data_IF_286666405197
#
_entry.id   IF_286666405197
#
_cell.length_a   1.000
_cell.length_b   1.000
_cell.length_c   1.000
_cell.angle_alpha   90.00
_cell.angle_beta   90.00
_cell.angle_gamma   90.00
#
_symmetry.space_group_name_H-M   'P 1'
#
loop_
_entity.id
_entity.type
_entity.pdbx_description
1 polymer ?
#
# COMPACT_ATOMS: atom_id res chain seq x y z
N UNK A 1 8.06 5.75 32.52
CA UNK A 1 8.02 6.72 31.50
C UNK A 1 7.40 5.81 30.66
N UNK A 2 5.84 6.65 30.23
CA UNK A 2 4.73 6.08 28.77
C UNK A 2 5.69 6.07 27.95
N UNK A 3 6.37 5.10 27.08
CA UNK A 3 6.67 5.14 25.76
C UNK A 3 5.30 4.78 25.03
N UNK A 4 5.23 6.63 24.19
CA UNK A 4 4.61 6.91 23.30
C UNK A 4 4.57 5.76 22.01
N UNK A 5 4.05 5.01 22.03
CA UNK A 5 3.82 3.98 20.26
C UNK A 5 3.49 5.06 19.42
N UNK A 6 4.83 4.71 18.68
CA UNK A 6 4.95 5.28 17.35
C UNK A 6 4.42 4.60 16.28
N UNK A 7 3.02 5.29 16.17
CA UNK A 7 1.84 4.74 15.28
C UNK A 7 2.10 4.17 14.01
N UNK A 8 3.58 4.97 13.35
CA UNK A 8 4.29 5.01 12.23
C UNK A 8 5.61 3.93 12.17
N UNK A 9 5.67 3.04 13.50
CA UNK A 9 6.97 1.98 13.52
C UNK A 9 6.27 1.02 12.16
N UNK A 10 7.42 0.06 11.71
CA UNK A 10 7.02 -0.82 10.47
C UNK A 10 8.09 -2.18 10.94
N UNK A 11 6.93 -3.12 10.73
CA UNK A 11 7.58 -4.52 10.69
C UNK A 11 8.73 -4.91 9.79
N UNK A 12 9.49 -6.06 10.29
CA UNK A 12 10.75 -6.60 9.73
C UNK A 12 10.55 -6.83 8.35
N UNK A 13 9.77 -6.67 7.65
CA UNK A 13 9.31 -6.82 6.32
C UNK A 13 8.97 -5.51 5.90
N UNK A 14 8.74 -4.38 6.40
CA UNK A 14 8.39 -2.92 5.73
C UNK A 14 6.81 -2.99 6.52
N UNK A 15 6.10 -3.66 6.61
CA UNK A 15 4.81 -3.13 6.67
C UNK A 15 4.31 -2.39 8.02
N UNK A 16 3.87 -1.09 7.96
CA UNK A 16 3.05 -0.60 9.07
C UNK A 16 1.71 -0.87 9.44
N UNK A 17 1.29 -0.33 10.78
CA UNK A 17 0.27 -0.70 10.76
C UNK A 17 -1.18 -0.41 10.03
N UNK A 18 -0.90 0.71 9.07
CA UNK A 18 -1.70 1.36 8.27
C UNK A 18 -1.57 0.25 7.00
N UNK A 19 -0.31 -0.08 7.02
CA UNK A 19 -0.16 -1.39 5.86
C UNK A 19 -0.90 -2.79 6.18
N UNK A 20 -0.97 -2.86 6.85
CA UNK A 20 -1.69 -4.50 7.31
C UNK A 20 -2.95 -4.21 6.92
N UNK A 21 -3.44 -2.46 7.60
CA UNK A 21 -4.63 -2.70 7.79
C UNK A 21 -5.22 -2.43 6.63
N UNK A 22 -5.03 -2.32 5.26
CA UNK A 22 -5.07 -2.09 4.07
C UNK A 22 -4.90 -2.99 3.50
N UNK A 23 -4.13 -4.05 3.62
CA UNK A 23 -3.78 -5.90 3.38
C UNK A 23 -4.71 -6.49 3.98
N UNK A 24 -5.14 -6.48 4.95
CA UNK A 24 -6.23 -7.34 5.49
C UNK A 24 -7.69 -6.75 4.97
N UNK A 25 -7.85 -5.56 4.22
CA UNK A 25 -9.12 -5.14 4.08
C UNK A 25 -10.23 -4.22 5.33
N UNK A 26 -9.10 -4.31 6.43
CA UNK A 26 -10.16 -3.45 7.71
C UNK A 26 -9.70 -2.15 7.31
N UNK A 27 -11.14 -1.66 6.34
CA UNK A 27 -11.21 0.02 6.43
C UNK A 27 -11.52 0.77 7.93
N UNK A 28 -11.82 -0.16 8.99
CA UNK A 28 -12.25 0.86 10.14
C UNK A 28 -11.10 1.32 10.58
N UNK A 29 -10.25 -0.10 10.68
CA UNK A 29 -8.61 0.31 11.07
C UNK A 29 -8.15 1.12 10.64
N UNK A 30 -8.27 0.95 9.06
CA UNK A 30 -7.74 2.22 8.43
C UNK A 30 -7.95 3.40 8.59
N UNK A 31 -9.54 3.99 8.51
CA UNK A 31 -9.98 5.52 9.04
C UNK A 31 -9.30 5.47 10.52
N UNK A 32 -9.05 4.81 11.38
CA UNK A 32 -9.35 4.83 13.04
C UNK A 32 -7.10 5.32 12.79
N UNK A 33 -6.46 4.84 11.84
CA UNK A 33 -5.27 5.05 12.64
C UNK A 33 -4.92 6.03 11.73
N UNK A 34 -5.47 6.64 10.57
CA UNK A 34 -4.68 7.45 9.75
C UNK A 34 -5.89 8.92 10.41
N UNK A 35 -7.07 8.99 11.34
CA UNK A 35 -7.21 9.84 12.47
C UNK A 35 -6.34 9.82 13.54
N UNK A 36 -5.93 8.97 13.65
CA UNK A 36 -4.33 9.16 14.98
C UNK A 36 -3.20 9.66 14.37
N UNK A 37 -3.33 10.57 13.12
CA UNK A 37 -1.90 10.28 12.02
C UNK A 37 -0.83 9.94 12.02
N UNK A 38 -1.74 8.57 11.44
CA UNK A 38 -0.80 7.68 10.80
C UNK A 38 0.03 8.17 9.95
N UNK A 39 1.10 7.91 8.88
CA UNK A 39 1.63 8.77 7.47
C UNK A 39 1.43 7.50 6.47
N UNK A 40 0.50 8.21 5.78
CA UNK A 40 -0.04 7.28 4.47
C UNK A 40 0.94 7.25 3.56
N UNK A 41 2.32 8.19 3.54
CA UNK A 41 2.92 8.14 2.56
C UNK A 41 4.83 7.40 2.98
N UNK A 42 4.40 6.33 4.26
CA UNK A 42 5.47 5.63 4.30
C UNK A 42 5.01 4.13 3.75
N UNK A 43 6.46 4.10 2.90
CA UNK A 43 6.38 2.84 1.71
C UNK A 43 7.10 1.66 2.77
N UNK A 44 6.90 0.41 2.62
CA UNK A 44 7.68 -0.86 3.50
C UNK A 44 8.63 -0.99 2.69
N UNK A 45 9.98 -0.71 3.91
CA UNK A 45 10.82 -0.86 2.95
C UNK A 45 11.57 -2.34 2.93
N UNK A 46 12.17 -2.45 1.57
CA UNK A 46 12.92 -3.95 1.69
C UNK A 46 13.45 -4.12 2.95
N UNK A 47 13.68 -5.62 2.67
CA UNK A 47 14.62 -5.97 3.78
C UNK A 47 16.23 -5.70 2.86
N UNK A 48 16.81 -5.05 3.65
CA UNK A 48 18.84 -4.54 4.18
C UNK A 48 18.86 -6.60 3.87
N UNK A 49 19.57 -7.06 2.70
CA UNK A 49 20.44 -8.25 2.84
C UNK A 49 20.49 -8.42 4.21
N UNK A 50 20.30 -9.80 4.66
CA UNK A 50 20.54 -9.96 6.01
C UNK A 50 22.14 -10.65 6.09
N UNK A 51 22.95 -9.95 6.25
CA UNK A 51 24.30 -10.04 6.74
C UNK A 51 24.72 -9.45 8.13
N UNK A 52 23.52 -8.80 8.67
CA UNK A 52 23.92 -8.50 9.94
C UNK A 52 22.92 -9.07 10.59
N UNK A 53 23.36 -10.10 11.80
CA UNK A 53 22.90 -10.17 12.75
C UNK A 53 21.29 -9.75 13.43
N UNK A 54 20.53 -10.92 12.94
CA UNK A 54 19.36 -11.15 13.62
C UNK A 54 19.10 -11.88 14.74
N UNK A 55 19.70 -12.48 15.70
CA UNK A 55 19.87 -13.39 16.80
C UNK A 55 18.38 -13.85 16.85
N UNK A 56 18.13 -15.69 16.66
CA UNK A 56 16.64 -16.13 17.12
C UNK A 56 15.77 -15.52 18.00
N UNK A 57 16.47 -14.34 19.25
CA UNK A 57 16.20 -13.85 20.37
C UNK A 57 14.81 -12.37 20.11
N UNK A 58 15.71 -12.07 18.83
CA UNK A 58 14.90 -10.22 18.43
C UNK A 58 13.91 -11.05 17.48
N UNK A 59 13.63 -12.32 16.93
CA UNK A 59 12.36 -12.39 16.61
C UNK A 59 10.89 -12.81 17.45
N UNK A 60 11.58 -12.96 18.14
CA UNK A 60 10.70 -13.23 19.74
C UNK A 60 10.45 -12.12 19.96
N UNK A 61 11.10 -11.27 20.92
CA UNK A 61 10.58 -9.65 20.83
C UNK A 61 10.30 -8.87 19.90
N UNK A 62 10.53 -9.27 18.69
CA UNK A 62 9.58 -8.83 17.54
C UNK A 62 8.06 -8.99 17.46
N UNK A 63 7.97 -11.06 18.06
CA UNK A 63 6.32 -11.20 17.70
C UNK A 63 5.76 -10.51 19.28
N UNK A 64 6.27 -10.28 20.20
CA UNK A 64 6.09 -9.84 21.41
C UNK A 64 5.28 -8.50 21.08
N UNK A 65 6.57 -7.30 20.59
CA UNK A 65 6.37 -6.21 20.12
C UNK A 65 4.79 -6.01 19.18
N UNK A 66 4.98 -6.86 18.51
CA UNK A 66 3.63 -7.44 17.39
C UNK A 66 2.61 -7.59 18.04
N UNK A 67 2.66 -8.38 19.27
CA UNK A 67 1.50 -8.08 19.90
C UNK A 67 1.19 -7.65 20.51
N UNK A 68 1.91 -6.32 21.32
CA UNK A 68 2.20 -5.46 22.28
C UNK A 68 1.20 -4.05 21.43
N UNK A 69 1.89 -3.70 20.17
CA UNK A 69 1.40 -2.72 19.44
C UNK A 69 -0.02 -2.81 18.93
N UNK A 70 -0.42 -4.22 18.59
CA UNK A 70 -1.74 -4.30 17.36
C UNK A 70 -2.26 -4.60 18.70
N UNK A 71 -1.75 -5.20 19.77
CA UNK A 71 -3.09 -5.23 21.15
C UNK A 71 -3.41 -3.94 21.67
N UNK A 72 -2.65 -3.12 21.50
CA UNK A 72 -3.11 -2.02 22.17
C UNK A 72 -3.78 -0.87 21.04
N UNK A 73 -3.59 -0.98 19.63
CA UNK A 73 -4.45 -0.35 18.57
C UNK A 73 -5.73 -1.44 18.52
N UNK A 74 -5.85 -2.63 18.87
CA UNK A 74 -7.04 -3.30 18.87
C UNK A 74 -7.82 -3.54 20.04
N UNK A 75 -7.44 -2.92 21.15
CA UNK A 75 -7.65 -3.39 22.41
C UNK A 75 -9.30 -2.26 22.60
N UNK A 76 -8.59 -1.44 21.70
CA UNK A 76 -10.09 0.32 21.71
C UNK A 76 -10.95 -0.54 20.87
N UNK A 77 -10.92 -1.40 19.22
CA UNK A 77 -11.91 -1.65 18.34
C UNK A 77 -11.96 -3.12 18.42
N UNK A 78 -12.92 -3.88 19.07
CA UNK A 78 -13.25 -4.99 18.80
C UNK A 78 -12.70 -5.79 18.39
N UNK A 79 -12.35 -7.02 19.49
CA UNK A 79 -12.31 -8.63 19.32
C UNK A 79 -11.73 -9.27 17.98
N UNK A 80 -11.96 -9.24 16.85
CA UNK A 80 -11.66 -10.37 15.80
C UNK A 80 -10.80 -10.15 14.93
N UNK A 81 -9.93 -9.48 15.31
CA UNK A 81 -8.35 -8.89 14.51
C UNK A 81 -7.05 -10.21 14.76
N UNK A 82 -7.66 -10.91 15.80
CA UNK A 82 -6.11 -12.13 16.68
C UNK A 82 -6.42 -12.88 15.67
N UNK A 83 -7.42 -13.37 14.94
CA UNK A 83 -7.62 -15.18 14.64
C UNK A 83 -6.93 -15.42 12.73
N UNK A 84 -6.84 -13.72 12.00
CA UNK A 84 -6.87 -13.72 10.98
C UNK A 84 -5.75 -13.95 10.10
N UNK A 85 -4.19 -14.09 10.82
CA UNK A 85 -2.91 -14.00 10.24
C UNK A 85 -2.26 -15.50 9.80
N UNK A 86 -3.07 -16.16 10.00
CA UNK A 86 -2.24 -17.97 10.12
C UNK A 86 -2.18 -18.14 8.51
N UNK A 87 -2.92 -18.32 7.46
CA UNK A 87 -3.22 -19.33 6.62
C UNK A 87 -3.12 -19.02 5.29
N UNK A 88 -3.01 -17.71 4.46
CA UNK A 88 -3.59 -17.61 2.73
C UNK A 88 -2.67 -17.03 2.24
N UNK A 89 -1.72 -16.19 2.77
CA UNK A 89 -1.08 -14.73 1.99
C UNK A 89 0.57 -14.90 1.60
N UNK A 90 0.99 -16.10 1.92
CA UNK A 90 2.35 -16.11 1.37
C UNK A 90 3.18 -16.08 0.02
N UNK A 91 2.65 -16.46 -1.08
CA UNK A 91 3.32 -17.27 -2.18
C UNK A 91 2.75 -15.91 -3.51
N UNK A 92 1.98 -15.26 -3.56
CA UNK A 92 2.15 -14.00 -4.37
C UNK A 92 2.17 -12.54 -4.12
N UNK A 93 2.60 -12.43 -3.00
CA UNK A 93 2.32 -11.17 -2.43
C UNK A 93 4.35 -10.49 -2.30
N UNK A 94 5.26 -10.98 -1.83
CA UNK A 94 6.44 -10.32 -1.19
C UNK A 94 6.84 -9.18 -2.19
N UNK A 95 6.76 -9.30 -3.66
CA UNK A 95 7.72 -8.08 -4.78
C UNK A 95 6.19 -7.70 -4.89
N UNK A 96 5.28 -7.36 -4.49
CA UNK A 96 4.27 -6.15 -4.83
C UNK A 96 4.18 -5.43 -3.32
N UNK A 97 4.33 -6.13 -2.48
CA UNK A 97 4.43 -5.95 -0.64
C UNK A 97 5.55 -4.50 -0.54
N UNK A 98 7.08 -5.24 -1.01
CA UNK A 98 8.70 -4.26 -1.42
C UNK A 98 8.64 -3.00 -1.91
N UNK A 99 8.90 -1.95 -0.94
CA UNK A 99 9.02 -0.73 -1.60
C UNK A 99 7.27 0.04 -1.68
N UNK A 100 6.28 -0.28 -1.51
CA UNK A 100 4.95 0.20 -2.16
C UNK A 100 4.37 0.82 -0.91
N UNK A 101 4.22 2.08 -1.25
CA UNK A 101 3.17 2.64 -0.22
C UNK A 101 1.38 2.11 -0.32
N UNK A 102 0.75 2.38 1.13
CA UNK A 102 -0.46 2.24 1.19
C UNK A 102 -1.26 2.70 -0.30
N UNK A 103 -1.20 3.62 -0.66
CA UNK A 103 -2.01 3.83 -2.06
C UNK A 103 -1.41 2.71 -3.20
N UNK A 104 -0.34 2.63 -3.23
CA UNK A 104 0.40 1.39 -3.95
C UNK A 104 -1.08 -0.10 -3.92
N UNK A 105 -0.55 -0.28 -2.68
CA UNK A 105 -1.82 -1.76 -1.71
C UNK A 105 -3.06 -1.52 -2.71
N UNK A 106 -3.47 -0.44 -1.88
CA UNK A 106 -4.85 0.31 -1.91
C UNK A 106 -5.01 -0.21 -3.28
N UNK A 107 -4.81 1.05 -4.43
CA UNK A 107 -4.75 0.85 -6.21
C UNK A 107 -4.63 -1.23 -6.67
N UNK A 108 -3.23 -1.74 -6.17
CA UNK A 108 -3.44 -2.93 -6.63
C UNK A 108 -4.52 -3.91 -6.21
N UNK A 109 -4.92 -3.49 -5.07
CA UNK A 109 -6.32 -4.66 -4.29
C UNK A 109 -7.03 -4.13 -4.90
N UNK A 110 -7.40 -3.10 -5.74
CA UNK A 110 -8.54 -2.32 -6.20
C UNK A 110 -9.30 -1.74 -5.05
N UNK A 111 -9.20 -1.39 -3.64
CA UNK A 111 -9.56 -0.72 -2.61
C UNK A 111 -10.29 0.70 -3.33
N UNK A 112 -11.33 1.01 -3.63
CA UNK A 112 -11.64 2.66 -4.29
C UNK A 112 -11.85 3.57 -2.80
N UNK A 113 -12.27 2.82 -1.41
CA UNK A 113 -12.79 3.47 -1.06
C UNK A 113 -11.56 3.84 0.11
N UNK A 114 -10.72 3.09 0.22
CA UNK A 114 -9.45 3.28 0.96
C UNK A 114 -8.51 4.19 0.22
N UNK A 115 -8.99 4.19 -1.02
CA UNK A 115 -7.95 5.13 -1.74
C UNK A 115 -8.41 6.60 -1.75
N UNK A 116 -9.80 6.59 -1.71
CA UNK A 116 -10.39 8.16 -1.37
C UNK A 116 -9.72 8.55 0.33
N UNK A 117 -9.82 7.43 0.92
CA UNK A 117 -9.72 8.12 2.34
C UNK A 117 -8.24 7.75 2.36
N UNK A 118 -7.00 7.74 1.57
CA UNK A 118 -6.19 7.99 1.88
C UNK A 118 -5.79 9.29 1.16
N UNK A 119 -6.46 9.53 0.37
CA UNK A 119 -5.75 10.82 -0.46
C UNK A 119 -6.66 11.85 0.15
N UNK A 120 -7.44 11.73 1.12
CA UNK A 120 -7.67 12.68 1.79
C UNK A 120 -7.23 12.80 3.52
N UNK A 121 -6.64 11.88 3.24
CA UNK A 121 -5.14 12.13 4.60
C UNK A 121 -4.11 12.70 3.78
N UNK A 122 -3.45 13.19 2.98
CA UNK A 122 -2.27 13.76 2.13
C UNK A 122 -1.65 12.67 1.17
N UNK A 123 -2.22 11.89 1.10
CA UNK A 123 -1.63 11.01 0.38
C UNK A 123 -1.15 11.20 -1.01
N UNK A 124 0.17 11.10 -1.25
CA UNK A 124 0.66 11.15 -2.27
C UNK A 124 0.72 10.34 -3.78
N UNK A 125 -0.45 11.22 -4.54
CA UNK A 125 -0.67 10.40 -5.91
C UNK A 125 0.38 9.53 -6.88
N UNK A 126 1.22 10.41 -6.66
CA UNK A 126 2.73 9.94 -7.69
C UNK A 126 3.36 9.44 -7.10
N UNK A 127 3.19 8.84 -5.73
CA UNK A 127 4.41 7.70 -5.29
C UNK A 127 5.01 6.90 -6.40
N UNK A 128 6.43 6.76 -6.07
CA UNK A 128 7.00 5.47 -7.28
C UNK A 128 7.54 4.45 -5.81
N UNK A 129 7.82 3.07 -5.99
CA UNK A 129 8.47 2.69 -6.01
C UNK A 129 10.09 2.41 -6.77
N UNK A 130 10.87 1.41 -6.08
CA UNK A 130 12.36 1.70 -7.04
C UNK A 130 12.23 1.01 -8.42
N UNK A 131 11.05 0.73 -8.31
CA UNK A 131 11.10 0.23 -9.80
C UNK A 131 10.29 1.00 -10.82
N UNK A 132 9.96 2.66 -10.50
CA UNK A 132 9.47 3.34 -10.79
C UNK A 132 7.73 2.70 -10.92
N UNK A 133 7.14 2.21 -10.39
CA UNK A 133 5.87 1.80 -10.06
C UNK A 133 4.65 2.76 -9.58
N UNK A 134 3.96 3.20 -10.30
CA UNK A 134 3.18 4.12 -9.28
C UNK A 134 1.77 3.45 -8.62
N UNK A 135 0.74 4.29 -8.05
CA UNK A 135 -0.19 4.15 -7.73
C UNK A 135 -1.47 3.52 -9.22
N UNK A 136 -1.62 4.51 -9.99
CA UNK A 136 -2.13 4.14 -11.45
C UNK A 136 -1.63 3.15 -11.91
N UNK A 137 0.10 2.92 -12.04
CA UNK A 137 0.33 1.66 -12.85
C UNK A 137 -0.04 0.72 -11.97
N UNK A 138 -0.68 0.48 -10.93
CA UNK A 138 -1.08 -0.90 -10.20
C UNK A 138 -2.26 -1.19 -10.60
N UNK A 139 -3.38 0.12 -10.74
CA UNK A 139 -4.76 0.68 -11.26
C UNK A 139 -4.54 -0.06 -12.89
N UNK A 140 -4.15 0.38 -13.21
CA UNK A 140 -3.97 -0.66 -14.73
C UNK A 140 -3.51 -1.85 -15.06
N UNK A 141 -2.73 -2.41 -14.88
CA UNK A 141 -1.89 -3.10 -14.66
C UNK A 141 -2.86 -4.46 -13.79
N UNK A 142 -3.72 -4.21 -12.74
CA UNK A 142 -4.84 -5.14 -12.47
C UNK A 142 -5.67 -4.94 -13.31
N UNK A 143 -6.13 -3.45 -13.69
CA UNK A 143 -7.65 -3.50 -14.60
C UNK A 143 -8.65 -2.92 -14.01
N UNK A 144 -8.61 -1.92 -12.94
CA UNK A 144 -9.37 -1.52 -12.05
C UNK A 144 -9.73 0.16 -12.68
N UNK A 145 -10.76 0.06 -13.50
CA UNK A 145 -11.01 1.07 -14.22
C UNK A 145 -11.76 2.21 -13.21
N UNK A 146 -12.47 1.71 -12.40
CA UNK A 146 -12.99 2.86 -11.48
C UNK A 146 -12.07 3.85 -10.43
N UNK A 147 -11.02 2.91 -10.50
CA UNK A 147 -9.89 3.65 -9.73
C UNK A 147 -9.26 4.32 -10.73
N UNK A 148 -8.67 3.68 -11.57
CA UNK A 148 -8.18 4.49 -12.67
C UNK A 148 -9.01 5.85 -13.13
N UNK A 149 -10.35 5.96 -13.53
CA UNK A 149 -11.19 7.23 -13.45
C UNK A 149 -11.22 7.81 -11.68
N UNK A 150 -10.62 7.83 -10.85
CA UNK A 150 -10.41 8.06 -9.74
C UNK A 150 -9.28 8.74 -9.98
N UNK A 151 -8.17 8.43 -9.40
CA UNK A 151 -6.76 8.95 -9.75
C UNK A 151 -6.35 9.53 -10.75
N UNK A 152 -7.19 9.77 -12.20
CA UNK A 152 -7.23 10.46 -12.77
C UNK A 152 -7.84 11.84 -12.58
N UNK A 153 -9.14 11.63 -12.22
CA UNK A 153 -9.49 13.27 -11.77
C UNK A 153 -9.12 13.34 -10.89
N UNK A 154 -7.88 12.97 -9.99
CA UNK A 154 -7.14 13.33 -8.80
C UNK A 154 -5.72 14.31 -9.50
N UNK A 155 -6.12 14.02 -10.29
CA UNK A 155 -4.77 14.39 -11.42
C UNK A 155 -3.43 13.50 -11.09
N UNK A 156 -3.48 12.73 -11.40
CA UNK A 156 -2.41 11.24 -11.19
C UNK A 156 -1.44 11.43 -12.84
N UNK A 157 -0.45 11.90 -12.47
CA UNK A 157 0.86 11.69 -13.88
C UNK A 157 0.59 9.86 -14.30
N UNK A 158 0.39 9.72 -15.32
CA UNK A 158 -0.23 9.32 -16.35
C UNK A 158 0.85 8.76 -17.19
N UNK A 159 2.19 10.12 -17.25
CA UNK A 159 3.09 9.84 -17.85
C UNK A 159 4.61 9.42 -17.12
N UNK A 160 4.75 8.62 -15.77
CA UNK A 160 5.68 8.19 -14.89
C UNK A 160 5.15 6.49 -15.23
N UNK A 161 6.25 6.40 -16.05
CA UNK A 161 6.55 4.86 -16.58
C UNK A 161 7.76 4.17 -15.36
N UNK A 162 7.40 2.93 -15.38
CA UNK A 162 8.21 1.74 -15.21
C UNK A 162 9.64 1.48 -15.52
N UNK A 163 10.34 1.47 -14.84
CA UNK A 163 11.79 0.95 -15.13
C UNK A 163 12.22 0.68 -16.53
N UNK A 164 11.14 -0.46 -16.80
CA UNK A 164 11.29 -0.94 -18.43
C UNK A 164 10.60 0.23 -19.58
N UNK A 165 10.31 1.10 -19.27
CA UNK A 165 9.56 2.46 -20.04
C UNK A 165 8.07 2.06 -20.80
N UNK A 166 7.58 1.09 -19.52
CA UNK A 166 5.72 1.29 -19.84
C UNK A 166 5.30 2.48 -19.09
N UNK A 167 4.56 2.92 -19.81
CA UNK A 167 3.51 4.04 -19.21
C UNK A 167 2.05 2.72 -18.33
N UNK A 168 1.82 3.46 -17.99
CA UNK A 168 0.49 3.17 -17.39
C UNK A 168 -0.63 2.18 -18.36
N UNK A 169 -0.24 3.11 -19.20
CA UNK A 169 -1.29 2.89 -21.01
C UNK A 169 -1.02 1.71 -21.33
N UNK A 170 0.18 1.53 -21.12
CA UNK A 170 1.04 0.21 -22.15
C UNK A 170 0.64 -1.44 -21.26
N UNK A 171 0.65 -1.27 -20.19
CA UNK A 171 0.82 -2.22 -19.29
C UNK A 171 -0.76 -2.62 -18.98
N UNK A 172 -1.76 -1.80 -19.04
CA UNK A 172 -2.65 -2.07 -19.60
C UNK A 172 -3.46 -2.49 -20.54
N UNK A 173 -2.77 -2.33 -21.92
CA UNK A 173 -2.77 -2.87 -23.31
C UNK A 173 -2.30 -4.04 -22.90
N UNK A 174 -0.92 -4.48 -22.37
CA UNK A 174 -0.20 -5.61 -22.41
C UNK A 174 -1.07 -6.44 -21.48
N UNK A 175 -2.44 -6.07 -20.78
CA UNK A 175 -2.83 -7.06 -19.60
C UNK A 175 -4.65 -6.96 -20.62
N UNK A 176 -4.70 -6.94 -21.84
CA UNK A 176 -5.83 -6.59 -22.06
C UNK A 176 -6.98 -5.86 -21.81
N UNK A 177 -6.54 -5.07 -21.00
CA UNK A 177 -7.77 -3.96 -20.55
C UNK A 177 -7.80 -2.70 -21.28
N UNK A 178 -8.07 -3.00 -22.55
CA UNK A 178 -8.31 -1.95 -23.44
C UNK A 178 -8.74 -0.31 -23.70
N UNK A 179 -9.75 -0.54 -23.00
CA UNK A 179 -10.66 0.62 -22.52
C UNK A 179 -9.68 1.26 -21.65
N UNK A 180 -9.05 0.76 -20.29
CA UNK A 180 -8.56 1.48 -19.94
C UNK A 180 -7.44 2.14 -20.29
N UNK A 181 -6.63 1.17 -21.42
CA UNK A 181 -5.19 2.07 -22.01
C UNK A 181 -6.06 3.46 -22.90
N UNK A 182 -7.35 3.24 -23.44
CA UNK A 182 -7.46 4.24 -23.76
C UNK A 182 -8.56 5.49 -23.17
N UNK A 183 -8.67 5.48 -21.97
CA UNK A 183 -9.03 6.49 -20.96
C UNK A 183 -7.60 7.01 -20.64
N UNK A 184 -6.76 6.23 -20.07
CA UNK A 184 -5.64 7.12 -19.45
C UNK A 184 -4.93 7.61 -21.02
N UNK A 185 -4.68 7.21 -22.17
CA UNK A 185 -4.26 7.99 -23.48
C UNK A 185 -5.34 9.09 -23.34
N UNK A 186 -6.79 9.22 -23.46
CA UNK A 186 -7.24 10.57 -23.84
C UNK A 186 -7.00 11.19 -22.72
N UNK A 187 -6.67 11.27 -21.27
CA UNK A 187 -6.16 11.75 -20.69
C UNK A 187 -5.18 12.47 -20.59
N UNK A 188 -4.31 11.90 -21.40
CA UNK A 188 -3.02 12.37 -21.43
C UNK A 188 -3.02 13.97 -22.60
N UNK A 189 -3.74 13.33 -23.48
CA UNK A 189 -4.03 14.44 -24.60
C UNK A 189 -4.54 15.67 -24.29
N UNK A 190 -5.61 15.66 -23.00
CA UNK A 190 -6.38 16.68 -22.93
C UNK A 190 -5.11 17.63 -22.22
N UNK A 191 -3.83 17.24 -21.62
CA UNK A 191 -2.53 17.97 -20.83
C UNK A 191 -1.91 18.41 -21.65
N UNK A 192 -1.38 18.66 -22.70
CA UNK A 192 -0.66 19.25 -23.92
C UNK A 192 -1.65 20.42 -24.39
#
# INVERSE_FOLDING_TARGET
MKHQLDINAQAYDGGSALYFSIWNENIEITQLLLANNADCNISAHRKQSVTETVNKNSLETLQEYKKGLFNSLVENTSSRVTEYVSKKSVDYAFDVVAGSSPTHIACFMGRINVVRCLLGHNAKINMTKEDGITPLFYACEVGHADLVHLLLQKEADSQICRIDGKLPSDIATDNGHTSIAMIVKEHMKKRK
#
